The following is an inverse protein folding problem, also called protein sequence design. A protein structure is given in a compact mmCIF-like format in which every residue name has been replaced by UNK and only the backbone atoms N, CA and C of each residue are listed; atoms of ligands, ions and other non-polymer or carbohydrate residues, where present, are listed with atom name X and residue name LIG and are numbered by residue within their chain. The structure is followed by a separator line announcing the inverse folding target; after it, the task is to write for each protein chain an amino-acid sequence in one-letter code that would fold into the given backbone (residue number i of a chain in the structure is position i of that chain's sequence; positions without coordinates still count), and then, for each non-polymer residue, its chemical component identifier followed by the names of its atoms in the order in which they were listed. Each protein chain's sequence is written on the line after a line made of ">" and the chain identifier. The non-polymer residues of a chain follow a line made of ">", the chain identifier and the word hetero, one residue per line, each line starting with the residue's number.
data_IF_408396094248
#
_entry.id   IF_408396094248
#
_cell.length_a   1.000
_cell.length_b   1.000
_cell.length_c   1.000
_cell.angle_alpha   90.00
_cell.angle_beta   90.00
_cell.angle_gamma   90.00
#
_symmetry.space_group_name_H-M   'P 1'
#
loop_
_entity.id
_entity.type
_entity.pdbx_description
1 polymer ?
#
# COMPACT_ATOMS: atom_id res chain seq x y z
N UNK A 1 3.84 5.94 3.01
CA UNK A 1 3.04 6.94 2.00
C UNK A 1 3.74 7.34 1.30
N UNK A 2 5.01 8.42 1.72
CA UNK A 2 5.08 9.39 0.92
C UNK A 2 6.07 8.57 -0.71
N UNK A 3 6.76 7.82 -0.29
CA UNK A 3 7.38 6.55 -1.43
C UNK A 3 6.32 6.41 -2.36
N UNK A 4 5.50 6.03 -2.13
CA UNK A 4 4.65 5.52 -3.31
C UNK A 4 3.62 6.75 -4.08
N UNK A 5 3.57 7.75 -3.00
CA UNK A 5 3.08 9.22 -3.74
C UNK A 5 3.65 10.15 -4.62
N UNK A 6 5.29 9.75 -4.60
CA UNK A 6 6.63 10.27 -4.88
C UNK A 6 6.85 9.38 -6.04
N UNK A 7 6.21 8.44 -6.50
CA UNK A 7 6.65 7.27 -7.34
C UNK A 7 5.68 7.77 -8.66
N UNK A 8 4.13 7.72 -8.05
CA UNK A 8 2.99 8.34 -8.75
C UNK A 8 3.35 9.79 -9.55
N UNK A 9 3.78 10.78 -8.82
CA UNK A 9 4.07 11.91 -8.98
C UNK A 9 5.16 12.14 -10.49
N UNK A 10 6.38 11.46 -9.79
CA UNK A 10 7.35 11.19 -10.66
C UNK A 10 7.31 11.04 -12.22
N UNK A 11 6.06 10.06 -12.16
CA UNK A 11 5.73 8.62 -12.99
C UNK A 11 4.79 10.04 -14.23
N UNK A 12 3.98 10.67 -13.46
CA UNK A 12 2.84 11.53 -14.17
C UNK A 12 3.31 12.74 -14.56
N UNK A 13 4.85 13.45 -13.80
CA UNK A 13 5.79 14.52 -14.20
C UNK A 13 6.43 14.20 -15.48
N UNK A 14 6.72 13.01 -15.73
CA UNK A 14 7.19 12.39 -16.60
C UNK A 14 7.07 11.82 -17.71
N UNK A 15 5.44 11.48 -17.84
CA UNK A 15 4.11 11.46 -18.59
C UNK A 15 4.05 13.06 -19.25
N UNK A 16 3.96 13.90 -18.81
CA UNK A 16 3.78 15.13 -19.27
C UNK A 16 4.57 15.54 -19.36
N UNK A 17 5.98 15.27 -19.60
CA UNK A 17 7.34 15.59 -20.81
C UNK A 17 7.31 15.04 -21.76
N UNK A 18 6.13 14.16 -22.00
CA UNK A 18 6.25 13.20 -23.40
C UNK A 18 5.03 13.02 -24.19
N UNK A 19 3.87 13.95 -23.57
CA UNK A 19 2.60 14.11 -24.11
C UNK A 19 2.38 15.16 -25.17
N UNK A 20 2.46 14.73 -26.38
CA UNK A 20 1.97 15.87 -26.66
C UNK A 20 0.39 16.13 -27.64
N UNK A 21 0.03 14.75 -26.81
CA UNK A 21 -1.60 14.67 -27.18
C UNK A 21 -2.57 15.91 -26.74
N UNK A 22 -3.77 15.94 -27.73
CA UNK A 22 -4.80 17.35 -27.16
C UNK A 22 -5.35 17.44 -25.99
N UNK A 23 -4.84 18.56 -25.11
CA UNK A 23 -4.88 18.58 -23.68
C UNK A 23 -4.47 17.58 -22.79
N UNK A 24 -3.75 16.77 -22.94
CA UNK A 24 -2.91 15.99 -22.32
C UNK A 24 -3.49 13.99 -22.01
N UNK A 25 -4.57 14.01 -22.65
CA UNK A 25 -5.75 13.23 -22.28
C UNK A 25 -4.74 11.40 -22.11
N UNK A 26 -3.23 11.21 -22.08
CA UNK A 26 -2.87 10.08 -22.23
C UNK A 26 -2.63 10.31 -20.71
N UNK A 27 -2.50 11.64 -20.08
CA UNK A 27 -1.23 11.93 -18.80
C UNK A 27 -2.45 11.57 -17.96
N UNK A 28 -3.96 12.28 -18.29
CA UNK A 28 -4.90 11.93 -17.27
C UNK A 28 -5.36 10.73 -17.10
N UNK A 29 -5.34 9.64 -18.36
CA UNK A 29 -5.37 7.75 -17.90
C UNK A 29 -4.45 7.56 -17.60
N UNK A 30 -3.31 7.82 -17.34
CA UNK A 30 -1.96 7.60 -16.86
C UNK A 30 -2.24 7.54 -15.03
N UNK A 31 -2.66 8.99 -14.85
CA UNK A 31 -2.74 8.84 -13.55
C UNK A 31 -3.62 8.66 -12.80
N UNK A 32 -4.77 8.35 -13.15
CA UNK A 32 -5.99 7.49 -12.91
C UNK A 32 -6.06 5.79 -12.83
N UNK A 33 -5.23 4.90 -13.33
CA UNK A 33 -4.11 3.88 -13.24
C UNK A 33 -3.47 3.96 -12.18
N UNK A 34 -2.48 4.83 -11.86
CA UNK A 34 -1.66 4.94 -10.74
C UNK A 34 -2.85 5.46 -9.81
N UNK A 35 -3.38 6.52 -9.59
CA UNK A 35 -4.38 6.65 -7.90
C UNK A 35 -4.82 5.28 -7.74
N UNK A 36 -5.73 4.36 -8.85
CA UNK A 36 -6.33 2.74 -8.39
C UNK A 36 -5.12 2.19 -7.87
N UNK A 37 -4.13 1.54 -8.52
CA UNK A 37 -2.74 0.97 -7.79
C UNK A 37 -2.73 1.14 -6.57
N UNK A 38 -2.50 2.82 -6.01
CA UNK A 38 -2.28 3.39 -4.53
C UNK A 38 -3.51 3.21 -3.68
N UNK A 39 -4.54 3.01 -4.10
CA UNK A 39 -5.84 2.37 -3.43
C UNK A 39 -5.73 0.76 -3.55
N UNK A 40 -5.36 0.23 -4.39
CA UNK A 40 -5.25 -1.54 -4.05
C UNK A 40 -4.12 -1.57 -3.08
N UNK A 41 -2.93 -1.05 -3.09
CA UNK A 41 -2.20 -1.37 -2.10
C UNK A 41 -2.54 -0.51 -0.74
N UNK A 42 -3.12 0.08 -0.24
CA UNK A 42 -3.97 0.74 1.13
C UNK A 42 -4.78 -0.76 1.35
N UNK A 43 -5.78 -0.95 0.37
CA UNK A 43 -6.82 -2.33 1.05
C UNK A 43 -5.85 -3.36 1.16
N UNK A 44 -5.13 -4.08 0.56
CA UNK A 44 -4.32 -4.90 0.74
C UNK A 44 -3.10 -4.74 2.40
N UNK A 45 -3.00 -3.69 2.35
CA UNK A 45 -2.27 -3.34 3.40
C UNK A 45 -3.41 -3.45 5.35
N UNK A 46 -4.18 -2.90 4.60
CA UNK A 46 -5.68 -2.76 5.64
C UNK A 46 -6.01 -4.56 5.70
N UNK A 47 -6.21 -5.19 4.79
CA UNK A 47 -6.41 -6.07 5.03
C UNK A 47 -5.71 -7.37 6.24
N UNK A 48 -4.14 -7.04 5.04
CA UNK A 48 -3.28 -7.73 5.96
C UNK A 48 -2.95 -7.49 7.88
N UNK A 49 -3.15 -6.10 8.01
CA UNK A 49 -3.49 -5.41 9.49
C UNK A 49 -4.49 -6.06 10.10
N UNK A 50 -5.84 -5.89 9.51
CA UNK A 50 -6.85 -6.57 10.32
C UNK A 50 -6.56 -8.55 10.15
N UNK A 51 -5.99 -9.16 9.53
CA UNK A 51 -5.56 -10.33 9.84
C UNK A 51 -4.57 -10.63 11.31
N UNK A 52 -4.09 -9.20 11.07
CA UNK A 52 -2.55 -9.57 12.31
C UNK A 52 -3.40 -9.48 13.29
N UNK A 53 -4.50 -8.23 14.08
CA UNK A 53 -5.17 -7.52 14.52
C UNK A 53 -6.57 -9.14 14.84
N UNK A 54 -6.67 -9.83 14.44
CA UNK A 54 -7.61 -11.32 14.53
C UNK A 54 -6.50 -12.20 14.96
N UNK A 55 -5.62 -12.68 15.02
CA UNK A 55 -4.51 -13.48 15.29
C UNK A 55 -4.12 -13.10 17.13
N UNK A 56 -4.57 -13.90 17.27
CA UNK A 56 -4.51 -13.83 18.90
C UNK A 56 -3.05 -14.33 19.18
N UNK A 57 -2.83 -13.14 19.64
CA UNK A 57 -0.99 -12.78 20.62
C UNK A 57 -0.14 -14.09 20.30
N UNK A 58 0.71 -14.40 18.93
CA UNK A 58 1.01 -15.36 18.37
C UNK A 58 2.23 -14.78 19.37
N UNK A 59 2.54 -14.23 20.03
CA UNK A 59 3.42 -14.08 20.97
C UNK A 59 3.48 -14.31 22.73
N UNK A 60 2.38 -14.29 22.80
CA UNK A 60 1.45 -14.40 24.05
C UNK A 60 1.42 -15.95 24.16
N UNK A 61 1.23 -16.60 23.09
CA UNK A 61 1.22 -18.11 22.95
C UNK A 61 2.60 -19.10 23.06
N UNK A 62 3.77 -18.14 22.53
CA UNK A 62 5.25 -18.56 22.79
C UNK A 62 5.45 -17.86 24.04
N UNK A 63 5.24 -17.19 24.97
CA UNK A 63 5.22 -16.74 26.18
C UNK A 63 4.75 -17.46 27.26
N UNK A 64 3.23 -18.08 27.17
CA UNK A 64 2.64 -19.21 27.78
C UNK A 64 3.52 -20.36 27.74
N UNK A 65 3.95 -20.83 26.14
CA UNK A 65 4.96 -22.36 26.42
C UNK A 65 6.52 -21.92 27.52
N UNK A 66 6.58 -20.76 27.09
CA UNK A 66 8.39 -20.22 27.93
C UNK A 66 8.56 -19.72 29.07
N UNK A 67 6.97 -19.29 29.81
CA UNK A 67 6.59 -18.95 31.14
C UNK A 67 5.67 -19.81 31.87
N UNK A 68 5.21 -20.40 31.48
CA UNK A 68 4.46 -22.19 31.81
C UNK A 68 4.72 -22.88 33.26
N UNK A 69 5.12 -22.48 34.34
CA UNK A 69 5.13 -23.38 35.07
C UNK A 69 5.54 -22.27 36.55
N UNK A 70 4.53 -21.91 36.98
CA UNK A 70 4.15 -21.89 38.31
C UNK A 70 2.22 -21.98 38.70
N UNK A 71 2.32 -23.23 39.28
CA UNK A 71 0.99 -23.67 39.67
C UNK A 71 1.38 -25.42 39.73
#
# INVERSE_FOLDING_TARGET
>A
KRATLAGVFTTTLACWFADESDGHADTWAFLDRRISDVMQIEKVKAQATKVIDALPDPLGLIARIRYGSTG
#
